data_IF_810909839285
#
_entry.id   IF_810909839285
#
_cell.length_a   1.000
_cell.length_b   1.000
_cell.length_c   1.000
_cell.angle_alpha   90.00
_cell.angle_beta   90.00
_cell.angle_gamma   90.00
#
_symmetry.space_group_name_H-M   'P 1'
#
loop_
_entity.id
_entity.type
_entity.pdbx_description
1 polymer ?
#
# COMPACT_ATOMS: atom_id res chain seq x y z
N UNK A 1 -0.54 -8.36 -9.56
CA UNK A 1 -0.72 -9.51 -8.47
C UNK A 1 -1.83 -10.05 -8.92
N UNK A 2 -2.16 -11.94 -8.81
CA UNK A 2 -2.76 -12.20 -8.91
C UNK A 2 -4.21 -12.99 -8.22
N UNK A 3 -5.38 -13.27 -7.96
CA UNK A 3 -6.27 -13.69 -7.61
C UNK A 3 -6.05 -14.90 -7.41
N UNK A 4 -6.93 -15.97 -6.80
CA UNK A 4 -6.55 -17.59 -6.62
C UNK A 4 -7.38 -17.97 -7.81
N UNK A 5 -8.45 -17.04 -8.41
CA UNK A 5 -9.11 -17.44 -10.06
C UNK A 5 -8.71 -17.15 -11.38
N UNK A 6 -7.29 -16.38 -10.34
CA UNK A 6 -6.52 -16.39 -12.19
C UNK A 6 -6.73 -14.28 -12.34
N UNK A 7 -7.95 -13.94 -11.89
CA UNK A 7 -7.75 -12.92 -11.65
C UNK A 7 -6.51 -11.52 -11.39
N UNK A 8 -5.98 -10.74 -12.44
CA UNK A 8 -5.30 -9.51 -12.42
C UNK A 8 -5.64 -8.61 -11.55
N UNK A 9 -5.09 -8.26 -10.52
CA UNK A 9 -5.27 -6.77 -9.56
C UNK A 9 -4.03 -6.28 -9.65
N UNK A 10 -4.15 -5.23 -9.88
CA UNK A 10 -3.13 -3.90 -9.94
C UNK A 10 -3.78 -3.03 -8.69
N UNK A 11 -2.98 -2.79 -7.42
CA UNK A 11 -2.94 -1.83 -6.44
C UNK A 11 -2.28 -0.75 -6.65
N UNK A 12 -2.82 0.63 -6.46
CA UNK A 12 -2.38 2.11 -6.88
C UNK A 12 -2.45 2.70 -5.53
N UNK A 13 -1.54 2.71 -4.77
CA UNK A 13 -1.97 3.47 -3.20
C UNK A 13 -0.81 4.88 -2.81
N UNK A 14 -1.73 5.89 -2.74
CA UNK A 14 -0.78 6.99 -2.57
C UNK A 14 -1.29 7.19 -0.81
N UNK A 15 -0.35 7.93 -0.46
CA UNK A 15 -0.42 7.97 1.05
C UNK A 15 0.24 9.73 1.11
N UNK A 16 -0.48 10.81 1.89
CA UNK A 16 0.64 11.73 2.29
C UNK A 16 0.30 11.43 3.87
N UNK A 17 1.84 11.74 4.65
CA UNK A 17 1.92 11.98 6.30
C UNK A 17 2.58 13.22 5.83
N UNK A 18 1.69 13.86 7.11
CA UNK A 18 2.14 15.01 7.57
C UNK A 18 3.20 14.79 8.99
N UNK A 19 4.24 14.99 9.15
CA UNK A 19 5.31 14.59 10.66
C UNK A 19 5.60 16.03 11.08
N UNK A 20 4.50 17.18 11.42
CA UNK A 20 4.73 18.15 12.28
C UNK A 20 6.24 17.81 13.61
N UNK A 21 7.16 18.22 13.48
CA UNK A 21 8.24 18.32 14.26
C UNK A 21 8.70 17.47 14.49
N UNK A 22 8.79 15.90 13.42
CA UNK A 22 9.42 14.51 13.24
C UNK A 22 9.92 14.47 12.43
N UNK A 23 10.90 13.66 11.69
CA UNK A 23 10.89 12.86 10.73
C UNK A 23 10.57 11.00 10.74
N UNK A 24 10.12 10.59 9.75
CA UNK A 24 10.04 9.83 9.67
C UNK A 24 11.67 8.41 9.06
N UNK A 25 11.65 7.70 10.01
CA UNK A 25 12.86 6.86 9.91
C UNK A 25 13.12 6.02 9.17
N UNK A 26 11.60 5.52 9.11
CA UNK A 26 11.46 3.97 8.53
C UNK A 26 10.76 3.59 7.39
N UNK A 27 10.61 2.77 6.69
CA UNK A 27 9.97 2.79 5.56
C UNK A 27 8.10 1.62 5.72
N UNK A 28 7.19 2.52 5.21
CA UNK A 28 6.11 2.04 5.91
C UNK A 28 5.39 0.67 5.00
N UNK A 29 5.33 -0.17 6.27
CA UNK A 29 4.42 -1.30 5.71
C UNK A 29 2.85 -1.20 6.55
N UNK A 30 1.74 -1.93 5.07
CA UNK A 30 0.55 -1.39 5.36
C UNK A 30 0.12 -3.05 4.93
N UNK A 31 -0.35 -4.00 5.78
CA UNK A 31 -1.50 -4.68 5.16
C UNK A 31 -2.89 -4.25 5.07
N UNK A 32 -3.13 -4.76 3.59
CA UNK A 32 -4.67 -4.57 3.26
C UNK A 32 -5.43 -5.24 2.73
N UNK A 33 -6.61 -5.86 3.39
CA UNK A 33 -7.45 -6.63 3.53
C UNK A 33 -7.81 -6.20 1.87
N UNK A 34 -8.52 -7.38 0.62
CA UNK A 34 -8.94 -7.17 -0.59
C UNK A 34 -9.95 -7.90 -0.77
N UNK A 35 -10.71 -7.50 -1.67
CA UNK A 35 -11.80 -8.80 -1.70
C UNK A 35 -12.23 -8.82 -3.01
N UNK A 36 -11.69 -9.99 -4.14
CA UNK A 36 -12.34 -9.97 -5.61
C UNK A 36 -13.87 -9.96 -5.73
N UNK A 37 -13.83 -8.85 -6.57
CA UNK A 37 -15.52 -8.48 -7.31
C UNK A 37 -15.57 -10.06 -7.83
N UNK A 38 -14.70 -10.58 -8.59
CA UNK A 38 -15.31 -11.81 -9.56
C UNK A 38 -15.68 -13.29 -8.08
N UNK A 39 -14.25 -13.59 -8.01
CA UNK A 39 -14.68 -14.94 -6.99
C UNK A 39 -15.36 -14.88 -5.23
N UNK A 40 -15.11 -13.26 -4.90
CA UNK A 40 -15.56 -12.69 -3.72
C UNK A 40 -14.71 -13.17 -2.35
N UNK A 41 -13.53 -14.26 -2.88
CA UNK A 41 -12.29 -14.57 -2.05
C UNK A 41 -11.85 -12.73 -1.19
N UNK A 42 -11.17 -13.04 -0.38
CA UNK A 42 -10.59 -12.11 0.70
C UNK A 42 -9.08 -12.58 0.88
N UNK A 43 -8.58 -11.53 0.92
CA UNK A 43 -7.22 -12.30 0.84
C UNK A 43 -6.15 -10.79 1.32
N UNK A 44 -5.35 -10.82 1.72
CA UNK A 44 -4.05 -9.67 2.65
C UNK A 44 -3.08 -9.78 1.69
N UNK A 45 -2.81 -8.58 1.31
CA UNK A 45 -1.53 -8.02 0.45
C UNK A 45 -0.47 -7.13 1.18
N UNK A 46 0.63 -7.36 1.73
CA UNK A 46 1.60 -6.67 2.19
C UNK A 46 1.64 -5.49 1.10
N UNK A 47 2.01 -3.97 1.85
CA UNK A 47 2.14 -2.74 0.74
C UNK A 47 3.27 -2.67 1.33
N UNK A 48 4.48 -2.67 1.11
CA UNK A 48 5.79 -1.44 1.40
C UNK A 48 6.03 -0.59 0.51
N UNK A 49 5.99 0.28 1.02
CA UNK A 49 6.81 1.51 0.42
C UNK A 49 8.18 1.38 0.14
N UNK A 50 8.63 1.04 -1.08
CA UNK A 50 9.55 0.30 -1.25
C UNK A 50 10.53 1.77 -1.34
N UNK A 51 10.14 2.90 -1.86
CA UNK A 51 10.70 4.65 -1.81
C UNK A 51 9.90 5.42 -1.45
N UNK A 52 10.02 6.42 -0.54
CA UNK A 52 9.10 7.26 0.02
C UNK A 52 9.39 8.47 -0.36
N UNK A 53 9.26 9.06 -1.69
CA UNK A 53 9.43 10.48 -2.00
C UNK A 53 9.10 11.76 -1.13
N UNK A 54 9.88 12.00 -0.26
CA UNK A 54 9.72 12.82 0.92
C UNK A 54 10.77 14.15 0.32
N UNK A 55 9.23 14.87 -0.01
CA UNK A 55 9.49 16.08 -0.38
C UNK A 55 9.66 17.26 0.71
N UNK A 56 10.51 17.48 1.11
CA UNK A 56 11.20 18.58 2.25
C UNK A 56 10.32 19.88 2.02
N UNK A 57 8.90 20.09 2.44
CA UNK A 57 8.80 21.75 2.35
C UNK A 57 10.01 22.55 2.98
N UNK A 58 10.92 23.29 2.36
CA UNK A 58 11.39 24.44 2.98
C UNK A 58 10.61 25.87 2.95
#
# INVERSE_FOLDING_TARGET
MKCKCGNEIDIKMGARVDCRGCRILTSMTTIMTVECSKCKEKFQVPVSSKESIVKEEQ
#
